data_IF_867813088681
#
_entry.id   IF_867813088681
#
_cell.length_a   1.000
_cell.length_b   1.000
_cell.length_c   1.000
_cell.angle_alpha   90.00
_cell.angle_beta   90.00
_cell.angle_gamma   90.00
#
_symmetry.space_group_name_H-M   'P 1'
#
loop_
_entity.id
_entity.type
_entity.pdbx_description
1 polymer ?
#
# COMPACT_ATOMS: atom_id res chain seq x y z
N UNK A 1 -67.81 -13.45 29.30
CA UNK A 1 -66.91 -14.28 30.08
C UNK A 1 -65.25 -13.81 29.98
N UNK A 2 -64.65 -12.06 30.41
CA UNK A 2 -64.48 -12.50 31.33
C UNK A 2 -62.91 -12.80 31.93
N UNK A 3 -62.03 -12.22 32.52
CA UNK A 3 -61.90 -11.26 33.49
C UNK A 3 -60.43 -10.79 33.76
N UNK A 4 -60.07 -9.94 34.43
CA UNK A 4 -59.08 -9.25 35.06
C UNK A 4 -58.17 -10.17 35.81
N UNK A 5 -56.60 -9.67 35.16
CA UNK A 5 -55.72 -9.41 36.62
C UNK A 5 -54.70 -9.04 35.93
N UNK A 6 -53.80 -7.54 36.56
CA UNK A 6 -52.36 -7.56 36.47
C UNK A 6 -52.14 -7.73 37.80
N UNK A 7 -50.81 -7.60 38.23
CA UNK A 7 -50.37 -7.06 38.95
C UNK A 7 -49.26 -6.37 37.96
N UNK A 8 -48.31 -4.88 37.90
CA UNK A 8 -48.04 -4.04 39.09
C UNK A 8 -46.81 -4.29 39.89
N UNK A 9 -45.88 -3.53 39.23
CA UNK A 9 -44.64 -3.59 40.11
C UNK A 9 -43.08 -2.69 39.66
N UNK A 10 -43.80 -0.69 40.05
CA UNK A 10 -42.30 0.03 40.28
C UNK A 10 -41.12 -0.24 39.80
N UNK A 11 -40.76 0.83 38.94
CA UNK A 11 -40.48 2.22 38.67
C UNK A 11 -38.94 2.77 39.53
N UNK A 12 -38.32 2.45 38.78
CA UNK A 12 -36.89 3.87 39.29
C UNK A 12 -36.19 4.44 37.83
N UNK A 13 -36.92 5.47 37.32
CA UNK A 13 -36.29 6.93 37.70
C UNK A 13 -34.80 6.57 36.83
N UNK A 14 -35.01 7.18 35.38
CA UNK A 14 -33.98 7.83 34.78
C UNK A 14 -33.57 9.38 35.30
N UNK A 15 -32.01 9.79 34.99
CA UNK A 15 -32.21 11.56 35.47
C UNK A 15 -31.83 11.99 34.06
N UNK A 16 -32.37 13.54 34.34
CA UNK A 16 -32.33 14.05 32.91
C UNK A 16 -30.77 15.04 33.07
N UNK A 17 -30.93 15.27 31.78
CA UNK A 17 -30.45 16.48 31.61
C UNK A 17 -29.43 17.44 32.27
N UNK A 18 -27.90 18.03 31.71
CA UNK A 18 -27.65 19.38 32.29
C UNK A 18 -26.91 19.44 30.67
N UNK A 19 -26.96 21.30 30.00
CA UNK A 19 -26.37 21.37 29.46
C UNK A 19 -25.10 22.84 29.79
N UNK A 20 -24.63 22.91 28.63
CA UNK A 20 -23.40 24.16 28.99
C UNK A 20 -22.02 24.19 28.95
N UNK A 21 -21.02 24.97 28.40
CA UNK A 21 -21.47 26.25 27.72
C UNK A 21 -21.27 26.75 26.60
N UNK A 22 -22.31 27.11 26.15
CA UNK A 22 -22.08 28.07 24.72
C UNK A 22 -20.83 29.43 24.87
N UNK A 23 -20.53 28.96 23.73
CA UNK A 23 -18.90 30.39 22.99
C UNK A 23 -19.81 30.94 22.02
N UNK A 24 -20.80 32.18 21.92
CA UNK A 24 -21.20 33.00 21.23
C UNK A 24 -20.35 33.70 20.56
N UNK A 25 -19.85 33.64 19.39
CA UNK A 25 -20.27 34.83 18.69
C UNK A 25 -18.59 34.82 18.71
N UNK A 26 -18.01 35.04 17.10
CA UNK A 26 -17.71 36.04 15.86
C UNK A 26 -18.53 36.19 15.05
N UNK A 27 -19.38 36.82 14.36
CA UNK A 27 -19.38 37.06 13.11
C UNK A 27 -18.56 37.88 12.56
N UNK A 28 -18.28 37.39 11.16
CA UNK A 28 -17.11 39.06 10.52
C UNK A 28 -17.01 38.61 9.05
N UNK A 29 -17.83 38.97 8.25
CA UNK A 29 -18.19 38.99 6.52
C UNK A 29 -16.85 38.84 5.84
N UNK A 30 -17.10 38.68 4.48
CA UNK A 30 -16.14 38.51 3.82
C UNK A 30 -15.49 37.69 2.60
N UNK A 31 -16.07 37.85 1.58
CA UNK A 31 -15.24 37.89 0.50
C UNK A 31 -15.90 36.68 -0.29
N UNK A 32 -16.84 36.72 -1.24
CA UNK A 32 -17.14 36.36 -2.76
C UNK A 32 -15.84 35.89 -3.66
N UNK A 33 -14.62 35.30 -3.57
CA UNK A 33 -14.04 34.68 -4.65
C UNK A 33 -13.39 33.68 -5.06
N UNK A 34 -14.59 33.40 -6.40
CA UNK A 34 -13.98 32.00 -7.40
C UNK A 34 -12.39 31.21 -6.95
N UNK A 35 -12.70 30.26 -7.49
CA UNK A 35 -11.84 29.10 -7.64
C UNK A 35 -12.11 28.10 -7.68
N UNK A 36 -12.50 27.10 -9.04
CA UNK A 36 -12.64 25.74 -9.21
C UNK A 36 -11.67 24.71 -8.79
N UNK A 37 -11.16 24.48 -8.23
CA UNK A 37 -10.18 23.53 -7.74
C UNK A 37 -10.44 22.44 -6.21
N UNK A 38 -11.22 22.72 -5.66
CA UNK A 38 -11.78 21.88 -4.73
C UNK A 38 -12.34 20.87 -4.69
N UNK A 39 -12.46 20.31 -6.03
CA UNK A 39 -13.66 19.00 -6.39
C UNK A 39 -12.03 17.73 -6.28
N UNK A 40 -11.04 18.16 -7.16
CA UNK A 40 -10.20 16.72 -7.20
C UNK A 40 -9.66 16.73 -6.12
N UNK A 41 -8.96 17.79 -4.84
CA UNK A 41 -8.73 17.62 -3.86
C UNK A 41 -9.51 16.53 -3.05
N UNK A 42 -10.76 17.03 -3.00
CA UNK A 42 -11.43 16.00 -1.94
C UNK A 42 -11.96 14.63 -2.20
N UNK A 43 -11.72 14.38 -3.49
CA UNK A 43 -11.86 13.19 -4.59
C UNK A 43 -10.54 12.27 -4.27
N UNK A 44 -9.18 12.38 -3.85
CA UNK A 44 -8.02 12.04 -3.04
C UNK A 44 -8.26 11.68 -1.94
N UNK A 45 -8.92 12.76 -0.91
CA UNK A 45 -8.62 12.59 0.39
C UNK A 45 -9.86 11.55 0.76
N UNK A 46 -10.96 11.10 0.07
CA UNK A 46 -11.94 10.25 -0.19
C UNK A 46 -11.13 8.66 -0.40
N UNK A 47 -10.37 8.56 -1.06
CA UNK A 47 -9.64 7.37 -1.53
C UNK A 47 -8.52 7.11 -0.55
N UNK A 48 -8.10 8.16 0.08
CA UNK A 48 -7.23 8.44 1.47
C UNK A 48 -7.82 7.39 2.95
N UNK A 49 -9.12 7.52 2.97
CA UNK A 49 -9.57 6.89 4.04
C UNK A 49 -9.94 5.60 4.15
N UNK A 50 -10.24 4.99 3.21
CA UNK A 50 -10.96 3.73 3.20
C UNK A 50 -9.95 2.52 3.36
N UNK A 51 -8.78 3.00 3.36
CA UNK A 51 -7.69 2.18 3.93
C UNK A 51 -7.62 1.49 5.51
N UNK A 52 -8.04 1.80 6.24
CA UNK A 52 -8.15 2.00 7.76
C UNK A 52 -9.01 0.98 8.64
N UNK A 53 -9.02 -0.49 7.51
CA UNK A 53 -9.89 -1.80 8.31
C UNK A 53 -9.10 -2.67 8.98
N UNK A 54 -9.73 -3.10 9.78
CA UNK A 54 -8.87 -4.44 10.64
C UNK A 54 -8.87 -5.87 10.04
N UNK A 55 -7.05 -6.05 9.78
CA UNK A 55 -6.46 -6.78 9.44
C UNK A 55 -6.93 -8.35 9.78
N UNK A 56 -8.12 -8.49 8.99
CA UNK A 56 -8.30 -9.58 8.81
C UNK A 56 -8.43 -10.41 7.85
N UNK A 57 -7.36 -11.08 7.18
CA UNK A 57 -7.02 -11.62 6.05
C UNK A 57 -7.60 -12.85 5.24
N UNK A 58 -8.67 -12.59 4.64
CA UNK A 58 -10.13 -13.31 4.81
C UNK A 58 -9.73 -14.06 3.36
N UNK A 59 -9.73 -15.31 3.26
CA UNK A 59 -9.51 -16.39 2.10
C UNK A 59 -9.88 -15.19 1.00
N UNK A 60 -10.89 -14.56 0.80
CA UNK A 60 -11.14 -14.10 -0.39
C UNK A 60 -10.55 -13.06 -0.76
N UNK A 61 -9.89 -11.78 -0.23
CA UNK A 61 -8.72 -11.35 -0.31
C UNK A 61 -7.70 -11.86 -1.10
N UNK A 62 -7.15 -12.98 -0.55
CA UNK A 62 -5.93 -13.14 -1.02
C UNK A 62 -6.47 -14.46 -2.58
N UNK A 63 -7.87 -15.11 -2.67
CA UNK A 63 -8.39 -15.02 -3.98
C UNK A 63 -8.60 -14.05 -5.47
N UNK A 64 -9.21 -12.94 -4.50
CA UNK A 64 -9.03 -11.83 -5.19
C UNK A 64 -7.66 -11.17 -5.98
N UNK A 65 -6.72 -11.22 -4.92
CA UNK A 65 -4.99 -10.93 -5.44
C UNK A 65 -4.74 -11.84 -6.27
N UNK A 66 -5.00 -13.13 -6.30
CA UNK A 66 -4.66 -14.72 -7.37
C UNK A 66 -5.14 -13.94 -8.92
N UNK A 67 -6.55 -13.62 -8.57
CA UNK A 67 -7.39 -13.44 -9.52
C UNK A 67 -6.75 -12.28 -10.55
N UNK A 68 -6.94 -11.18 -9.62
CA UNK A 68 -5.92 -9.96 -10.48
C UNK A 68 -4.71 -10.19 -11.04
N UNK A 69 -3.91 -10.91 -10.27
CA UNK A 69 -2.62 -11.31 -10.82
C UNK A 69 -2.42 -11.90 -12.53
N UNK A 70 -3.45 -13.03 -12.17
CA UNK A 70 -3.75 -13.76 -13.65
C UNK A 70 -3.90 -12.77 -14.49
N UNK A 71 -5.13 -12.00 -13.89
CA UNK A 71 -5.40 -10.57 -15.10
C UNK A 71 -4.55 -9.65 -15.73
N UNK A 72 -3.87 -9.43 -14.67
CA UNK A 72 -2.60 -8.83 -14.87
C UNK A 72 -2.02 -9.36 -16.22
N UNK A 73 -0.98 -10.59 -15.53
CA UNK A 73 -0.55 -11.73 -16.47
C UNK A 73 -1.11 -11.55 -18.00
N UNK A 74 -2.67 -11.44 -18.15
CA UNK A 74 -3.09 -12.05 -19.70
C UNK A 74 -3.14 -10.85 -20.19
N UNK A 75 -3.21 -9.74 -19.84
CA UNK A 75 -3.17 -7.89 -20.28
C UNK A 75 -1.67 -7.83 -20.48
N UNK A 76 -0.56 -8.41 -19.34
CA UNK A 76 0.62 -7.85 -20.30
C UNK A 76 0.89 -8.86 -21.29
N UNK A 77 0.65 -10.34 -21.56
CA UNK A 77 0.83 -10.93 -23.10
C UNK A 77 -0.07 -10.03 -23.77
N UNK A 78 -0.94 -10.11 -23.58
CA UNK A 78 -2.03 -9.15 -24.78
C UNK A 78 -1.26 -8.10 -25.52
N UNK A 79 -0.59 -6.85 -24.46
CA UNK A 79 0.02 -6.23 -24.32
C UNK A 79 1.61 -6.59 -25.18
N UNK A 80 2.21 -7.34 -24.97
CA UNK A 80 3.37 -7.77 -25.49
C UNK A 80 2.84 -8.18 -27.08
N UNK A 81 2.02 -9.03 -27.29
CA UNK A 81 1.38 -9.68 -28.61
C UNK A 81 0.90 -8.20 -29.65
N UNK A 82 0.75 -7.22 -28.61
CA UNK A 82 -0.07 -6.08 -29.85
C UNK A 82 1.22 -5.02 -29.91
N UNK A 83 2.44 -5.12 -29.61
CA UNK A 83 3.51 -4.46 -29.83
C UNK A 83 4.50 -5.30 -30.60
N UNK A 84 4.58 -6.65 -30.37
CA UNK A 84 5.27 -7.61 -31.92
C UNK A 84 4.63 -7.35 -32.99
N UNK A 85 3.10 -7.24 -32.53
CA UNK A 85 2.67 -6.88 -34.45
C UNK A 85 2.45 -5.55 -34.90
N UNK A 86 2.34 -4.74 -33.76
CA UNK A 86 3.28 -3.06 -34.44
C UNK A 86 4.26 -3.17 -34.63
N UNK A 87 5.48 -4.11 -33.94
CA UNK A 87 6.97 -3.97 -34.78
C UNK A 87 6.97 -4.56 -36.44
N UNK A 88 6.39 -5.75 -36.38
CA UNK A 88 5.58 -6.51 -37.61
C UNK A 88 5.16 -5.40 -38.78
N UNK A 89 4.03 -4.69 -38.54
CA UNK A 89 3.69 -3.74 -39.66
C UNK A 89 4.64 -2.14 -39.89
N UNK A 90 5.61 -2.24 -39.09
CA UNK A 90 6.61 -1.08 -39.42
C UNK A 90 7.83 -1.71 -40.31
N UNK A 91 8.41 -3.24 -40.00
CA UNK A 91 8.97 -3.99 -41.30
C UNK A 91 8.32 -4.02 -42.10
N UNK A 92 7.20 -4.72 -42.30
CA UNK A 92 6.21 -4.49 -44.03
C UNK A 92 6.00 -2.94 -44.27
N UNK A 93 5.39 -2.30 -43.58
CA UNK A 93 5.60 -0.80 -44.13
C UNK A 93 6.95 -0.40 -44.72
N UNK A 94 8.21 -0.68 -44.46
CA UNK A 94 9.78 -0.51 -44.53
C UNK A 94 10.11 -0.98 -45.77
N UNK A 95 9.69 -2.37 -45.83
CA UNK A 95 10.34 -3.20 -46.91
C UNK A 95 9.28 -2.25 -47.92
N UNK A 96 7.68 -2.10 -48.15
CA UNK A 96 7.00 -1.27 -49.09
C UNK A 96 7.58 -0.45 -49.75
N UNK A 97 7.85 0.75 -48.73
CA UNK A 97 8.88 1.90 -49.07
C UNK A 97 9.77 1.48 -49.90
N UNK A 98 10.87 0.80 -49.65
CA UNK A 98 12.07 0.04 -50.60
C UNK A 98 11.69 -0.01 -51.35
N UNK A 99 10.66 -1.40 -51.68
CA UNK A 99 10.22 -1.93 -53.19
C UNK A 99 9.70 -0.23 -53.83
N UNK A 100 8.40 0.23 -53.24
CA UNK A 100 8.51 1.58 -54.25
C UNK A 100 9.67 2.48 -54.67
N UNK A 101 10.33 3.05 -53.68
CA UNK A 101 11.35 3.45 -54.16
C UNK A 101 12.56 2.99 -55.04
N UNK A 102 12.54 1.91 -55.10
CA UNK A 102 13.27 0.69 -56.40
C UNK A 102 12.60 1.02 -57.78
N UNK A 103 11.38 0.62 -57.42
CA UNK A 103 10.53 1.01 -58.67
C UNK A 103 10.52 2.58 -59.14
N UNK A 104 10.45 3.85 -58.27
CA UNK A 104 11.02 4.62 -59.02
C UNK A 104 12.67 4.91 -59.55
N UNK A 105 13.48 4.14 -59.10
CA UNK A 105 14.70 4.56 -60.06
C UNK A 105 14.98 3.70 -61.07
N UNK A 106 13.88 2.92 -61.17
CA UNK A 106 14.06 2.12 -62.51
C UNK A 106 12.99 2.66 -63.45
N UNK A 107 11.82 3.14 -63.47
CA UNK A 107 11.15 4.04 -63.99
C UNK A 107 11.53 5.45 -64.52
N UNK A 108 12.90 6.02 -64.08
CA UNK A 108 13.10 7.17 -64.49
C UNK A 108 13.69 7.27 -65.51
N UNK A 109 15.04 6.63 -65.91
CA UNK A 109 15.08 6.81 -67.59
C UNK A 109 14.71 6.33 -69.16
N UNK A 110 13.13 6.46 -68.88
CA UNK A 110 12.66 6.47 -70.11
C UNK A 110 11.69 7.22 -70.68
N UNK A 111 12.09 9.24 -69.90
CA UNK A 111 10.63 9.69 -70.89
C UNK A 111 11.00 10.03 -71.97
N UNK A 112 10.72 9.73 -73.21
CA UNK A 112 10.30 10.04 -74.44
C UNK A 112 9.14 11.24 -74.83
N UNK A 113 9.05 11.52 -75.67
CA UNK A 113 8.69 13.31 -76.35
C UNK A 113 7.28 13.69 -75.63
N UNK A 114 7.41 14.52 -74.60
CA UNK A 114 5.80 15.49 -73.81
C UNK A 114 4.30 15.15 -73.55
N UNK A 115 4.28 14.42 -74.98
CA UNK A 115 2.93 14.25 -74.25
C UNK A 115 2.57 12.51 -73.06
N UNK A 116 3.67 11.76 -72.97
CA UNK A 116 4.40 10.64 -72.05
C UNK A 116 4.61 11.54 -71.10
N UNK A 117 5.04 12.45 -71.52
CA UNK A 117 5.84 13.67 -69.67
C UNK A 117 5.00 13.92 -68.81
N UNK A 118 3.85 14.73 -69.23
CA UNK A 118 2.74 14.76 -68.62
C UNK A 118 2.21 13.59 -67.21
N UNK A 119 1.84 12.83 -67.97
CA UNK A 119 0.79 11.60 -67.38
C UNK A 119 1.90 10.81 -66.49
N UNK A 120 3.75 10.66 -67.50
CA UNK A 120 4.69 10.03 -66.01
C UNK A 120 4.92 11.23 -64.79
N UNK A 121 4.77 12.60 -65.45
CA UNK A 121 5.18 13.64 -64.04
C UNK A 121 4.01 13.48 -63.29
N UNK A 122 2.40 13.26 -63.68
CA UNK A 122 1.24 13.19 -62.86
C UNK A 122 1.26 11.96 -62.02
N UNK A 123 2.19 10.61 -62.49
CA UNK A 123 2.12 9.50 -62.14
C UNK A 123 3.14 9.77 -60.82
N UNK A 124 4.27 10.08 -61.28
CA UNK A 124 5.15 10.40 -59.91
C UNK A 124 5.03 11.29 -58.86
N UNK A 125 3.92 11.84 -59.17
CA UNK A 125 3.81 13.10 -58.58
C UNK A 125 2.66 12.27 -57.23
N UNK A 126 2.10 11.02 -57.75
CA UNK A 126 1.06 10.52 -56.88
C UNK A 126 1.78 9.52 -56.11
N UNK A 127 2.32 9.09 -56.94
CA UNK A 127 3.67 7.97 -56.01
C UNK A 127 4.36 9.03 -54.96
N UNK A 128 5.35 10.08 -55.34
CA UNK A 128 5.82 10.89 -54.20
C UNK A 128 4.78 10.88 -53.32
N UNK A 129 3.82 11.21 -53.33
CA UNK A 129 2.28 11.72 -52.86
C UNK A 129 2.04 10.42 -51.62
N UNK A 130 2.07 9.06 -52.36
CA UNK A 130 1.66 7.94 -51.39
C UNK A 130 3.02 7.54 -50.76
N UNK A 131 4.19 7.77 -51.34
CA UNK A 131 5.42 7.49 -50.31
C UNK A 131 5.66 8.47 -49.40
N UNK A 132 5.53 9.64 -49.62
CA UNK A 132 5.72 10.59 -48.57
C UNK A 132 4.13 10.45 -47.36
N UNK A 133 2.82 9.96 -47.61
CA UNK A 133 1.90 9.75 -46.66
C UNK A 133 2.42 8.20 -45.54
N UNK A 134 3.08 7.48 -46.44
CA UNK A 134 3.29 5.67 -46.18
C UNK A 134 4.47 6.45 -45.28
N UNK A 135 5.78 7.42 -45.46
CA UNK A 135 7.01 7.32 -44.55
C UNK A 135 6.22 8.16 -43.05
N UNK A 136 5.36 8.78 -43.82
CA UNK A 136 4.80 9.80 -42.07
C UNK A 136 3.80 8.56 -41.18
N UNK A 137 3.17 7.75 -42.10
CA UNK A 137 2.74 6.57 -40.73
C UNK A 137 3.89 5.82 -40.28
N UNK A 138 4.43 5.61 -40.76
CA UNK A 138 5.80 4.55 -40.25
C UNK A 138 6.98 5.20 -39.11
N UNK A 139 6.52 6.80 -39.58
CA UNK A 139 7.28 7.45 -38.18
C UNK A 139 6.03 7.93 -36.77
N UNK A 140 4.86 7.99 -37.48
CA UNK A 140 3.85 7.58 -36.18
C UNK A 140 3.56 6.64 -35.86
N UNK A 141 4.04 5.43 -36.45
CA UNK A 141 3.78 3.88 -35.85
C UNK A 141 5.08 3.87 -34.99
N UNK A 142 6.42 4.05 -35.13
CA UNK A 142 8.20 4.04 -34.63
C UNK A 142 7.80 5.07 -33.48
N UNK A 143 7.10 6.65 -33.51
CA UNK A 143 6.95 7.21 -32.04
C UNK A 143 6.64 6.36 -31.20
N UNK A 144 4.87 5.71 -31.76
CA UNK A 144 4.09 5.47 -30.95
C UNK A 144 4.81 3.76 -30.38
N UNK A 145 5.50 3.35 -30.64
CA UNK A 145 5.95 2.06 -30.24
C UNK A 145 7.33 2.74 -29.36
N UNK A 146 7.78 3.74 -29.47
CA UNK A 146 8.77 4.27 -28.75
C UNK A 146 8.41 4.85 -27.03
N UNK A 147 7.24 5.20 -27.57
CA UNK A 147 6.15 5.84 -26.53
C UNK A 147 5.46 4.78 -25.41
N UNK A 148 5.11 3.16 -26.05
CA UNK A 148 5.22 2.46 -25.60
C UNK A 148 5.64 1.76 -24.85
N UNK A 149 7.26 1.20 -25.22
CA UNK A 149 8.21 1.07 -24.67
C UNK A 149 8.67 1.71 -23.54
N UNK A 150 8.54 3.27 -23.37
CA UNK A 150 8.77 3.86 -22.39
C UNK A 150 8.01 3.93 -21.45
N UNK A 151 6.76 3.45 -21.81
CA UNK A 151 5.50 3.40 -20.71
C UNK A 151 5.56 2.16 -20.02
N UNK A 152 5.94 1.15 -20.87
CA UNK A 152 6.15 -0.18 -20.45
C UNK A 152 7.38 -0.11 -19.43
N UNK A 153 8.55 0.12 -19.61
CA UNK A 153 9.97 0.39 -18.56
C UNK A 153 9.48 1.06 -17.80
N UNK A 154 9.21 2.09 -17.68
CA UNK A 154 8.85 2.91 -16.29
C UNK A 154 7.23 2.14 -15.55
N UNK A 155 6.31 0.94 -16.17
CA UNK A 155 5.44 0.44 -15.26
C UNK A 155 6.29 -0.31 -14.71
N UNK A 156 7.47 -1.53 -15.54
CA UNK A 156 8.15 -2.26 -14.71
C UNK A 156 9.04 -1.66 -13.58
N UNK A 157 9.92 -0.60 -13.83
CA UNK A 157 10.33 -0.37 -12.63
C UNK A 157 9.19 0.15 -11.52
N UNK A 158 7.98 0.65 -11.73
CA UNK A 158 7.39 1.46 -10.47
C UNK A 158 6.49 -0.43 -9.89
N UNK A 159 6.80 -1.53 -10.72
CA UNK A 159 6.34 -2.68 -9.91
C UNK A 159 7.32 -3.07 -9.23
N UNK A 160 8.52 -2.68 -9.61
CA UNK A 160 10.12 -3.24 -8.76
C UNK A 160 10.30 -2.62 -7.49
N UNK A 161 9.65 -1.43 -7.69
CA UNK A 161 9.98 -0.30 -6.82
C UNK A 161 8.92 -0.93 -5.79
N UNK A 162 7.49 -1.12 -5.60
CA UNK A 162 6.32 -1.26 -5.23
C UNK A 162 6.68 -2.88 -4.29
N UNK A 163 7.52 -4.01 -5.12
CA UNK A 163 7.76 -4.95 -4.52
C UNK A 163 8.79 -5.07 -3.73
N UNK A 164 9.72 -4.44 -4.14
CA UNK A 164 11.01 -4.17 -2.86
C UNK A 164 10.40 -3.47 -1.71
N UNK A 165 9.53 -2.50 -1.30
CA UNK A 165 9.04 -1.48 -0.65
C UNK A 165 7.85 -2.38 0.79
N UNK A 166 7.28 -3.61 -0.51
CA UNK A 166 6.42 -4.43 0.04
C UNK A 166 6.75 -5.29 0.66
N UNK A 167 8.38 -5.67 0.30
CA UNK A 167 9.46 -6.86 1.26
C UNK A 167 9.89 -6.26 2.54
N UNK A 168 10.64 -4.93 1.80
CA UNK A 168 11.03 -4.13 3.64
C UNK A 168 9.99 -3.82 4.48
N UNK A 169 8.77 -3.63 3.98
CA UNK A 169 7.30 -3.85 4.88
C UNK A 169 7.55 -4.93 5.84
N UNK A 170 7.25 -5.57 5.43
CA UNK A 170 6.90 -7.07 5.06
C UNK A 170 7.84 -7.29 6.81
N UNK A 171 9.11 -7.42 5.93
CA UNK A 171 10.45 -7.53 6.94
C UNK A 171 10.30 -6.65 8.70
N UNK A 172 9.88 -5.43 8.27
CA UNK A 172 10.01 -4.76 9.35
C UNK A 172 8.71 -5.29 10.39
N UNK A 173 7.53 -5.44 10.02
CA UNK A 173 6.25 -5.57 10.49
C UNK A 173 6.99 -7.24 11.55
N UNK A 174 7.78 -8.92 10.28
CA UNK A 174 7.84 -9.50 11.39
C UNK A 174 8.70 -9.38 12.30
N UNK A 175 10.22 -8.17 11.99
CA UNK A 175 10.74 -7.96 13.44
C UNK A 175 10.31 -7.02 14.35
N UNK A 176 8.83 -6.11 14.03
CA UNK A 176 7.77 -5.71 15.45
C UNK A 176 6.96 -6.69 15.56
N UNK A 177 6.60 -7.64 15.01
CA UNK A 177 5.96 -8.82 15.61
C UNK A 177 6.87 -9.39 16.01
N UNK A 178 7.76 -9.43 16.18
CA UNK A 178 9.13 -10.71 17.27
C UNK A 178 9.43 -10.20 18.53
N UNK A 179 9.39 -8.75 18.21
CA UNK A 179 9.49 -7.70 19.03
C UNK A 179 8.80 -7.61 20.62
N UNK A 180 7.75 -7.46 19.80
CA UNK A 180 6.08 -7.48 20.48
C UNK A 180 5.97 -8.95 21.04
N UNK A 181 6.26 -9.86 20.78
CA UNK A 181 6.13 -11.44 21.25
C UNK A 181 6.95 -11.39 22.90
N UNK A 182 8.58 -10.96 22.12
CA UNK A 182 9.15 -11.34 23.06
C UNK A 182 9.02 -9.76 24.57
N UNK A 183 8.41 -8.69 23.90
CA UNK A 183 7.99 -7.82 25.06
C UNK A 183 7.19 -8.77 26.35
N UNK A 184 6.21 -9.46 25.75
CA UNK A 184 4.81 -10.05 26.02
C UNK A 184 5.65 -10.80 27.02
N UNK A 185 6.60 -12.09 26.63
CA UNK A 185 6.72 -12.65 27.39
C UNK A 185 7.57 -12.09 28.45
N UNK A 186 8.59 -11.07 28.38
CA UNK A 186 9.04 -10.50 29.41
C UNK A 186 8.15 -10.02 30.29
N UNK A 187 7.13 -9.43 30.02
CA UNK A 187 6.18 -8.75 30.88
C UNK A 187 5.48 -9.85 32.14
N UNK A 188 5.03 -11.00 30.99
CA UNK A 188 4.81 -11.86 32.06
C UNK A 188 5.40 -12.51 33.04
N UNK A 189 6.91 -12.87 32.49
CA UNK A 189 7.60 -13.26 33.78
C UNK A 189 8.12 -12.09 34.80
N UNK A 190 8.47 -10.84 33.95
CA UNK A 190 8.06 -9.66 35.44
C UNK A 190 6.74 -9.77 36.47
N UNK A 191 5.44 -10.14 35.81
CA UNK A 191 4.41 -9.96 36.32
C UNK A 191 4.59 -11.27 37.89
N UNK A 192 5.05 -12.55 37.37
CA UNK A 192 5.30 -13.66 38.34
C UNK A 192 6.48 -13.41 38.91
N UNK A 193 7.78 -12.65 38.67
CA UNK A 193 8.84 -12.33 39.48
C UNK A 193 8.25 -11.17 40.91
N UNK A 194 7.13 -10.29 40.23
CA UNK A 194 6.40 -9.10 41.40
C UNK A 194 5.58 -10.00 42.33
N UNK A 195 5.00 -11.17 41.44
CA UNK A 195 3.85 -11.85 42.46
C UNK A 195 4.86 -12.47 43.50
N UNK A 196 5.77 -13.47 42.85
CA UNK A 196 7.15 -14.42 43.97
C UNK A 196 7.37 -13.16 45.29
N UNK A 197 8.65 -11.84 44.91
CA UNK A 197 8.23 -11.01 45.89
C UNK A 197 7.22 -10.79 46.69
N UNK A 198 6.12 -10.16 46.63
CA UNK A 198 4.94 -10.30 47.15
C UNK A 198 4.49 -11.11 47.92
N UNK A 199 4.19 -12.46 47.60
CA UNK A 199 4.26 -13.90 48.54
C UNK A 199 5.41 -13.65 49.46
N UNK A 200 6.91 -13.63 49.55
CA UNK A 200 7.92 -13.55 50.45
C UNK A 200 7.51 -12.68 51.15
N UNK A 201 7.87 -11.61 50.76
CA UNK A 201 7.42 -10.45 51.77
C UNK A 201 6.08 -10.75 52.80
N UNK A 202 4.88 -11.05 52.33
CA UNK A 202 3.81 -12.04 53.40
C UNK A 202 4.46 -12.68 54.38
N UNK A 203 5.30 -13.73 53.41
CA UNK A 203 5.90 -14.64 54.40
C UNK A 203 6.74 -13.79 55.70
N UNK A 204 7.70 -13.02 55.05
CA UNK A 204 8.31 -12.42 56.22
C UNK A 204 7.98 -11.61 57.07
N UNK A 205 6.71 -11.27 56.30
CA UNK A 205 5.79 -10.75 57.97
C UNK A 205 5.45 -11.36 58.73
N UNK A 206 4.62 -12.25 58.16
CA UNK A 206 4.60 -13.76 59.18
C UNK A 206 5.74 -13.87 60.05
N UNK A 207 6.93 -14.45 59.35
CA UNK A 207 8.33 -14.97 60.02
C UNK A 207 8.67 -13.60 61.06
N UNK A 208 8.53 -12.71 60.60
CA UNK A 208 9.26 -11.41 61.61
C UNK A 208 8.13 -11.15 63.16
N UNK A 209 6.59 -11.20 62.82
CA UNK A 209 6.00 -11.13 63.96
C UNK A 209 6.43 -12.52 64.57
N UNK A 210 6.82 -13.72 64.11
CA UNK A 210 6.85 -14.62 65.24
C UNK A 210 8.57 -14.72 65.85
N UNK A 211 9.16 -13.99 65.18
CA UNK A 211 10.83 -14.18 65.44
C UNK A 211 11.57 -12.47 66.07
N UNK A 212 10.18 -11.49 66.22
CA UNK A 212 10.08 -10.71 67.41
C UNK A 212 10.67 -11.07 68.78
N UNK A 213 9.96 -12.15 69.00
CA UNK A 213 10.08 -12.90 70.31
C UNK A 213 11.47 -13.53 70.41
N UNK A 214 12.36 -13.69 69.38
CA UNK A 214 13.78 -14.09 69.57
C UNK A 214 14.88 -13.43 69.03
N UNK A 215 16.05 -13.06 70.02
CA UNK A 215 17.34 -12.24 69.96
C UNK A 215 18.45 -12.32 69.25
N UNK A 216 18.50 -13.94 67.56
CA UNK A 216 19.36 -13.71 67.53
C UNK A 216 19.25 -13.81 65.86
N UNK A 217 19.22 -12.72 65.36
CA UNK A 217 19.06 -11.89 63.94
C UNK A 217 20.12 -12.20 62.74
N UNK A 218 21.05 -12.12 63.36
CA UNK A 218 22.07 -12.09 61.85
C UNK A 218 22.34 -12.53 60.90
N UNK A 219 21.98 -14.24 60.96
CA UNK A 219 21.78 -15.16 60.08
C UNK A 219 20.59 -14.45 58.99
N UNK A 220 19.53 -14.39 59.61
CA UNK A 220 18.27 -14.12 58.89
C UNK A 220 18.59 -12.58 58.55
N UNK A 221 19.24 -11.84 58.55
CA UNK A 221 19.36 -10.36 57.92
C UNK A 221 20.45 -10.88 56.43
N UNK A 222 21.51 -11.78 56.45
CA UNK A 222 22.42 -12.17 55.01
C UNK A 222 21.46 -13.29 54.50
N UNK A 223 20.49 -14.15 54.85
CA UNK A 223 19.32 -14.69 54.01
C UNK A 223 18.38 -13.45 53.26
N UNK A 224 17.53 -12.80 54.40
CA UNK A 224 17.13 -11.42 53.56
C UNK A 224 17.99 -11.19 52.03
N UNK A 225 19.51 -10.33 52.23
CA UNK A 225 20.36 -9.82 51.53
C UNK A 225 20.23 -10.83 50.44
N UNK A 226 20.82 -11.79 50.43
CA UNK A 226 21.07 -12.94 49.09
C UNK A 226 19.30 -13.29 48.07
N UNK A 227 18.03 -12.73 49.27
CA UNK A 227 17.09 -12.92 48.59
C UNK A 227 16.87 -11.60 47.93
N UNK A 228 16.69 -10.45 48.26
CA UNK A 228 17.16 -9.03 47.50
C UNK A 228 17.85 -9.19 45.80
N UNK A 229 18.93 -9.88 46.04
CA UNK A 229 19.77 -10.01 45.57
C UNK A 229 19.56 -10.53 44.21
N UNK A 230 18.71 -12.27 44.62
CA UNK A 230 18.34 -12.90 43.35
C UNK A 230 16.94 -12.68 42.57
N UNK A 231 16.33 -11.36 43.65
CA UNK A 231 14.95 -11.03 42.69
C UNK A 231 15.91 -9.71 41.76
N UNK A 232 16.59 -9.17 42.11
CA UNK A 232 17.15 -8.08 41.52
C UNK A 232 17.99 -8.72 40.31
N UNK A 233 18.46 -9.90 40.25
CA UNK A 233 19.25 -10.61 39.46
C UNK A 233 17.59 -10.59 38.36
N UNK A 234 17.17 -11.41 38.49
CA UNK A 234 15.51 -11.85 37.83
C UNK A 234 15.23 -10.67 37.25
N UNK A 235 14.74 -9.19 38.10
CA UNK A 235 14.08 -8.03 37.00
C UNK A 235 15.34 -7.72 36.30
N UNK A 236 16.59 -7.60 35.89
CA UNK A 236 17.56 -7.50 35.27
C UNK A 236 17.43 -7.98 34.10
N UNK A 237 17.06 -9.39 34.51
CA UNK A 237 17.44 -10.87 33.10
C UNK A 237 16.09 -10.20 32.21
N UNK A 238 14.57 -10.14 33.06
CA UNK A 238 14.00 -9.86 31.99
C UNK A 238 13.75 -8.55 31.82
N UNK A 239 14.80 -7.46 31.83
CA UNK A 239 14.38 -5.90 31.63
C UNK A 239 14.15 -5.94 29.98
N UNK A 240 13.34 -5.32 29.25
CA UNK A 240 13.49 -5.14 27.71
C UNK A 240 14.43 -4.34 27.43
N UNK A 241 15.67 -5.41 26.57
CA UNK A 241 16.52 -4.17 25.91
C UNK A 241 16.14 -3.75 24.41
N UNK A 242 17.49 -2.83 23.79
CA UNK A 242 16.61 -2.07 23.03
C UNK A 242 15.84 -2.77 21.82
#
# INVERSE_FOLDING_TARGET
>A
MGDHKMPLGFALTLPAYRPGPSLSRQAGEGGARRASGGRVRAALAALLFLAAGPAWADEATETRLRDALRQAITQQRSLEDSSAQLQAKVSDQDKLIAALKAQLDQKKPAAGPAVDRAEAERMAAEFNRRLAAENEQARQMGETLEKWKAAYNQAAEVARAREAERARLAGAVEGLTKRGETCEAKNALLFKVGNEILDRLKDVDVAEAIAAHEPFVGTKRVELQSLAQDFQDKLLDQRAGP
#
